data_IF_491982054165
#
_entry.id   IF_491982054165
#
_cell.length_a   1.000
_cell.length_b   1.000
_cell.length_c   1.000
_cell.angle_alpha   90.00
_cell.angle_beta   90.00
_cell.angle_gamma   90.00
#
_symmetry.space_group_name_H-M   'P 1'
#
loop_
_entity.id
_entity.type
_entity.pdbx_description
1 polymer ?
#
# COMPACT_ATOMS: atom_id res chain seq x y z
N UNK A 1 -0.50 -9.42 25.56
CA UNK A 1 1.06 -9.02 25.50
C UNK A 1 2.05 -7.99 23.99
N UNK A 2 2.53 -7.06 24.36
CA UNK A 2 3.55 -6.58 23.44
C UNK A 2 4.44 -7.53 23.00
N UNK A 3 4.22 -7.76 21.88
CA UNK A 3 5.15 -9.01 21.45
C UNK A 3 6.51 -8.23 20.07
N UNK A 4 6.60 -6.78 20.69
CA UNK A 4 7.75 -6.51 19.88
C UNK A 4 9.09 -6.87 20.52
N UNK A 5 9.39 -8.14 19.99
CA UNK A 5 10.36 -9.38 20.60
C UNK A 5 12.22 -8.95 20.37
N UNK A 6 12.29 -7.09 20.40
CA UNK A 6 13.61 -6.69 20.75
C UNK A 6 14.67 -7.33 21.45
N UNK A 7 14.39 -8.09 22.36
CA UNK A 7 15.41 -8.77 23.23
C UNK A 7 15.71 -9.79 22.06
N UNK A 8 15.18 -10.69 21.47
CA UNK A 8 15.62 -11.49 20.20
C UNK A 8 16.60 -11.01 19.37
N UNK A 9 16.81 -9.90 19.38
CA UNK A 9 18.29 -9.38 18.62
C UNK A 9 19.51 -9.64 18.90
N UNK A 10 20.04 -10.77 17.80
CA UNK A 10 21.04 -10.86 17.72
C UNK A 10 22.29 -10.03 18.28
N UNK A 11 21.56 -8.54 17.13
CA UNK A 11 22.66 -7.88 16.41
C UNK A 11 23.42 -8.04 15.44
N UNK A 12 23.41 -8.95 14.39
CA UNK A 12 23.91 -9.55 13.17
C UNK A 12 24.17 -8.12 11.85
N UNK A 13 23.33 -6.92 12.54
CA UNK A 13 23.28 -5.88 11.48
C UNK A 13 22.85 -6.28 10.12
N UNK A 14 22.11 -7.32 10.12
CA UNK A 14 21.90 -8.21 8.33
C UNK A 14 20.54 -6.93 8.12
N UNK A 15 19.78 -6.75 8.72
CA UNK A 15 18.38 -5.73 8.54
C UNK A 15 19.12 -4.32 8.09
N UNK A 16 20.15 -4.09 8.22
CA UNK A 16 21.27 -2.61 7.98
C UNK A 16 21.25 -2.94 6.55
N UNK A 17 21.76 -3.71 6.10
CA UNK A 17 22.17 -3.98 4.77
C UNK A 17 20.96 -4.03 3.60
N UNK A 18 20.27 -4.80 4.02
CA UNK A 18 18.75 -4.54 3.22
C UNK A 18 18.07 -3.66 3.03
N UNK A 19 18.56 -2.58 4.01
CA UNK A 19 17.47 -0.92 4.57
C UNK A 19 18.10 -0.42 3.02
N UNK A 20 16.88 -0.12 2.37
CA UNK A 20 16.85 1.12 1.18
C UNK A 20 17.34 2.11 2.08
N UNK A 21 16.99 2.54 3.02
CA UNK A 21 17.28 4.15 3.47
C UNK A 21 18.95 4.54 3.66
N UNK A 22 18.97 3.39 4.72
CA UNK A 22 20.88 3.19 5.16
C UNK A 22 21.73 3.45 4.28
N UNK A 23 21.13 2.95 2.63
CA UNK A 23 22.51 2.55 1.67
C UNK A 23 22.15 4.14 0.54
N UNK A 24 21.71 4.92 0.87
CA UNK A 24 21.11 6.83 0.29
C UNK A 24 21.02 7.55 0.83
N UNK A 25 20.76 7.29 2.40
CA UNK A 25 20.80 8.71 3.44
C UNK A 25 21.34 8.62 4.45
N UNK A 26 22.86 9.05 4.99
CA UNK A 26 23.64 9.04 6.08
C UNK A 26 23.15 9.59 7.13
N UNK A 27 21.87 10.48 7.01
CA UNK A 27 21.33 11.00 8.44
C UNK A 27 20.57 9.86 9.26
N UNK A 28 20.20 8.61 8.59
CA UNK A 28 19.49 7.52 8.84
C UNK A 28 19.96 6.75 9.80
N UNK A 29 20.21 6.66 11.13
CA UNK A 29 21.30 5.54 11.69
C UNK A 29 20.72 4.30 11.37
N UNK A 30 20.07 3.80 10.45
CA UNK A 30 19.59 2.49 10.24
C UNK A 30 18.84 1.64 11.06
N UNK A 31 18.06 0.61 10.72
CA UNK A 31 16.96 0.15 11.36
C UNK A 31 17.50 -0.57 12.62
N UNK A 32 18.86 -1.10 12.52
CA UNK A 32 19.06 -1.99 14.27
C UNK A 32 19.51 -0.25 15.61
N UNK A 33 20.17 0.46 15.29
CA UNK A 33 19.99 1.69 15.85
C UNK A 33 18.92 2.09 15.95
N UNK A 34 18.24 2.45 15.16
CA UNK A 34 16.66 3.49 15.14
C UNK A 34 15.83 2.35 15.76
N UNK A 35 15.72 0.85 15.58
CA UNK A 35 15.15 -0.08 16.31
C UNK A 35 15.25 -0.57 17.86
N UNK A 36 15.63 -2.18 17.37
CA UNK A 36 16.05 -2.72 18.84
C UNK A 36 17.18 -2.63 19.74
N UNK A 37 18.04 -1.67 18.85
CA UNK A 37 18.74 -1.23 19.68
C UNK A 37 18.93 0.07 20.80
N UNK A 38 17.95 1.25 19.99
CA UNK A 38 17.62 2.60 20.83
C UNK A 38 16.41 2.01 21.62
N UNK A 39 15.91 0.83 21.25
CA UNK A 39 14.35 0.93 21.81
C UNK A 39 15.12 0.47 23.40
N UNK A 40 16.06 -0.54 23.78
CA UNK A 40 16.77 -0.13 25.18
C UNK A 40 16.63 0.52 25.78
N UNK A 41 17.28 2.02 25.03
CA UNK A 41 17.49 3.08 25.47
C UNK A 41 16.09 3.90 26.05
N UNK A 42 15.21 3.65 24.59
CA UNK A 42 13.87 4.94 25.18
C UNK A 42 12.80 4.08 26.05
N UNK A 43 13.17 2.30 26.56
CA UNK A 43 12.66 2.02 27.97
C UNK A 43 12.81 2.55 29.05
N UNK A 44 14.39 2.38 29.17
CA UNK A 44 14.84 3.72 30.58
C UNK A 44 14.49 5.16 30.32
N UNK A 45 14.82 5.62 29.40
CA UNK A 45 14.20 7.23 29.23
C UNK A 45 13.85 7.63 27.76
N UNK A 46 12.79 8.18 28.34
CA UNK A 46 12.05 8.28 26.47
C UNK A 46 12.28 9.39 26.27
N UNK A 47 13.63 10.26 26.64
CA UNK A 47 14.27 11.28 26.22
C UNK A 47 15.21 11.19 25.06
N UNK A 48 16.27 9.71 25.36
CA UNK A 48 16.50 8.93 24.09
C UNK A 48 16.13 8.83 22.85
N UNK A 49 14.87 9.46 22.49
CA UNK A 49 14.33 9.39 21.45
C UNK A 49 15.13 10.20 20.15
N UNK A 50 15.41 9.81 19.16
CA UNK A 50 16.21 10.32 18.02
C UNK A 50 14.97 10.32 16.69
N UNK A 51 15.03 11.71 16.51
CA UNK A 51 13.99 12.48 15.20
C UNK A 51 14.52 11.92 14.38
N UNK A 52 15.29 11.29 13.81
CA UNK A 52 16.22 10.20 12.72
C UNK A 52 15.14 8.95 12.66
N UNK A 53 14.47 8.78 13.45
CA UNK A 53 13.41 7.52 13.08
C UNK A 53 12.48 7.95 12.63
N UNK A 54 12.60 9.22 11.53
CA UNK A 54 11.48 9.68 10.71
C UNK A 54 11.91 9.50 9.33
N UNK A 55 13.31 9.19 9.08
CA UNK A 55 13.48 8.58 7.77
C UNK A 55 13.26 7.25 7.80
N UNK A 56 12.56 6.50 8.50
CA UNK A 56 12.36 5.07 8.43
C UNK A 56 10.94 4.86 7.39
N UNK A 57 10.76 4.43 6.16
CA UNK A 57 9.90 4.13 5.42
C UNK A 57 8.45 3.69 6.02
N UNK A 58 9.36 2.71 6.74
CA UNK A 58 7.94 1.26 6.92
C UNK A 58 8.19 0.17 5.84
N UNK A 59 8.77 0.00 5.31
CA UNK A 59 8.79 -1.16 3.99
C UNK A 59 9.13 -2.24 4.45
N UNK A 60 9.21 -2.70 6.03
CA UNK A 60 9.66 -3.61 6.60
C UNK A 60 10.75 -4.99 5.94
N UNK A 61 11.41 -4.34 5.22
CA UNK A 61 12.21 -5.23 4.65
C UNK A 61 13.63 -5.85 5.48
N UNK A 62 13.63 -4.68 6.84
CA UNK A 62 14.65 -5.09 7.56
C UNK A 62 13.80 -6.46 8.89
N UNK A 63 12.82 -6.41 8.66
CA UNK A 63 11.91 -7.76 9.52
C UNK A 63 11.81 -9.12 8.82
N UNK A 64 11.78 -8.84 7.27
CA UNK A 64 12.05 -9.95 6.33
C UNK A 64 13.16 -10.31 6.60
N UNK A 65 14.53 -10.11 6.63
CA UNK A 65 15.68 -10.11 6.84
C UNK A 65 16.02 -10.85 8.20
N UNK A 66 15.50 -10.26 9.09
CA UNK A 66 15.83 -11.10 11.09
C UNK A 66 15.73 -12.17 10.88
N UNK A 67 16.82 -12.86 11.46
CA UNK A 67 16.80 -14.01 11.44
C UNK A 67 16.08 -14.04 12.85
N UNK A 68 15.78 -13.93 13.42
CA UNK A 68 15.12 -13.43 14.48
C UNK A 68 13.70 -12.87 14.87
N UNK A 69 13.02 -12.90 13.41
CA UNK A 69 11.55 -12.12 13.59
C UNK A 69 11.49 -11.19 14.30
N UNK A 70 12.52 -10.16 14.63
CA UNK A 70 12.58 -8.90 15.55
C UNK A 70 12.04 -8.21 14.66
N UNK A 71 10.74 -7.52 15.26
CA UNK A 71 9.56 -6.14 14.00
C UNK A 71 9.92 -5.03 14.58
N UNK A 72 11.38 -4.73 13.72
CA UNK A 72 12.17 -3.64 13.56
C UNK A 72 11.36 -2.35 12.98
N UNK A 73 10.63 -2.75 12.23
CA UNK A 73 9.64 -1.64 11.72
C UNK A 73 8.65 -1.12 12.44
N UNK A 74 8.03 -2.03 13.05
CA UNK A 74 7.08 -2.03 14.36
C UNK A 74 7.76 -0.92 15.38
N UNK A 75 8.99 -1.52 16.05
CA UNK A 75 9.37 -0.77 16.76
C UNK A 75 9.61 0.88 16.76
N UNK A 76 10.21 1.03 15.47
CA UNK A 76 10.47 2.18 15.09
C UNK A 76 9.21 2.96 14.96
N UNK A 77 7.68 2.33 14.16
CA UNK A 77 7.03 2.80 14.11
C UNK A 77 6.41 3.77 15.46
N UNK A 78 6.60 2.54 16.14
CA UNK A 78 5.77 2.61 17.80
C UNK A 78 6.94 3.71 18.59
N UNK A 79 7.81 3.75 18.53
CA UNK A 79 8.31 4.51 19.30
C UNK A 79 8.36 6.39 18.50
N UNK A 80 8.57 6.10 17.33
CA UNK A 80 7.38 7.57 16.76
C UNK A 80 6.27 8.01 17.29
N UNK A 81 5.43 7.16 17.43
CA UNK A 81 4.10 7.34 18.12
C UNK A 81 4.22 7.75 19.16
N UNK A 82 5.00 7.18 20.19
CA UNK A 82 4.88 7.33 21.77
C UNK A 82 5.87 8.44 21.96
N UNK A 83 6.90 8.93 21.42
CA UNK A 83 7.80 9.57 21.74
C UNK A 83 7.78 10.90 20.74
N UNK A 84 7.84 10.56 19.78
CA UNK A 84 8.15 12.39 18.44
C UNK A 84 7.25 13.21 19.45
N UNK A 85 8.06 14.69 19.41
CA UNK A 85 7.39 16.00 20.05
C UNK A 85 6.81 16.57 18.55
N UNK A 86 7.42 16.29 17.59
CA UNK A 86 6.89 16.71 16.36
C UNK A 86 5.28 16.70 16.16
N UNK A 87 4.65 17.87 16.06
CA UNK A 87 2.98 18.02 15.81
C UNK A 87 3.03 17.66 13.98
N UNK A 88 1.57 17.19 13.84
CA UNK A 88 1.04 16.88 12.64
C UNK A 88 1.34 18.37 11.96
N UNK A 89 1.65 18.75 10.60
CA UNK A 89 2.05 20.08 10.23
C UNK A 89 0.22 20.28 8.98
N UNK A 90 0.17 21.38 8.78
CA UNK A 90 -0.99 21.53 8.07
C UNK A 90 -0.92 20.47 6.41
N UNK A 91 0.88 20.34 5.89
CA UNK A 91 0.77 19.73 4.94
C UNK A 91 0.77 18.28 5.45
N UNK A 92 1.54 17.70 6.44
CA UNK A 92 1.10 16.36 6.89
C UNK A 92 -0.44 16.27 6.89
N UNK A 93 -1.56 16.66 7.32
CA UNK A 93 -2.99 16.78 7.66
C UNK A 93 -3.43 16.73 6.11
N UNK A 94 -2.99 17.44 5.05
CA UNK A 94 -3.65 17.15 3.66
C UNK A 94 -3.26 15.85 3.28
N UNK A 95 -1.69 15.77 2.97
CA UNK A 95 -1.53 14.46 2.81
C UNK A 95 -2.18 12.91 3.29
N UNK A 96 -1.95 12.95 4.61
CA UNK A 96 -3.00 12.12 5.11
C UNK A 96 -4.50 12.00 5.16
N UNK A 97 -4.98 12.29 4.36
CA UNK A 97 -6.75 12.74 5.32
C UNK A 97 -7.04 12.48 3.75
N UNK A 98 -7.21 11.12 3.14
CA UNK A 98 -7.46 10.69 1.70
C UNK A 98 -9.30 10.85 1.88
N UNK A 99 -9.75 10.33 2.85
CA UNK A 99 -11.35 9.84 2.46
C UNK A 99 -11.71 11.75 2.94
N UNK A 100 -11.12 12.47 3.71
CA UNK A 100 -11.82 13.91 3.39
C UNK A 100 -11.31 14.93 1.85
N UNK A 101 -9.99 14.67 1.51
CA UNK A 101 -9.38 15.28 0.23
C UNK A 101 -10.13 14.21 -0.68
N UNK A 102 -10.64 13.04 -0.76
CA UNK A 102 -10.71 12.73 -1.99
C UNK A 102 -12.32 12.86 -1.95
N UNK A 103 -13.28 13.32 -1.03
CA UNK A 103 -14.62 13.33 -1.23
C UNK A 103 -14.91 15.16 -1.48
N UNK A 104 -13.79 15.72 -0.84
CA UNK A 104 -13.83 17.02 -1.02
C UNK A 104 -13.68 17.54 -2.91
N UNK A 105 -12.45 16.70 -3.53
CA UNK A 105 -11.92 16.44 -4.86
C UNK A 105 -12.93 15.81 -5.79
N UNK A 106 -13.18 14.89 -5.19
CA UNK A 106 -14.06 14.25 -6.54
C UNK A 106 -15.19 14.63 -7.41
N UNK A 107 -15.83 15.82 -7.19
CA UNK A 107 -16.81 16.62 -7.35
C UNK A 107 -16.41 17.44 -8.50
N UNK A 108 -14.96 17.84 -7.92
CA UNK A 108 -14.59 19.04 -8.49
C UNK A 108 -13.62 18.60 -9.71
N UNK A 109 -12.95 17.45 -9.76
CA UNK A 109 -12.06 16.42 -10.57
C UNK A 109 -11.28 16.63 -11.46
N UNK A 110 -12.15 17.46 -12.58
CA UNK A 110 -11.52 18.09 -13.84
C UNK A 110 -10.71 19.33 -13.33
N UNK A 111 -11.36 20.41 -12.47
CA UNK A 111 -10.67 21.43 -12.00
C UNK A 111 -9.81 21.06 -11.47
N UNK A 112 -9.49 20.52 -10.14
CA UNK A 112 -8.60 20.11 -9.71
C UNK A 112 -7.48 19.63 -9.95
N UNK A 113 -7.60 18.41 -10.71
CA UNK A 113 -6.55 17.73 -11.83
C UNK A 113 -5.88 18.78 -12.88
N UNK A 114 -6.95 19.93 -13.29
CA UNK A 114 -6.22 21.06 -14.12
C UNK A 114 -5.67 21.72 -13.55
N UNK A 115 -5.60 21.97 -12.19
CA UNK A 115 -4.70 22.88 -11.48
C UNK A 115 -3.61 22.75 -11.01
N UNK A 116 -3.88 21.34 -10.51
CA UNK A 116 -2.61 20.20 -9.26
C UNK A 116 -1.40 20.40 -10.80
N UNK A 117 -1.94 19.62 -11.91
CA UNK A 117 -1.27 19.76 -12.82
C UNK A 117 -0.36 20.84 -13.35
N UNK A 118 -0.35 21.84 -13.39
CA UNK A 118 0.07 23.51 -13.67
C UNK A 118 1.35 23.52 -12.76
N UNK A 119 2.56 24.11 -13.46
CA UNK A 119 3.85 23.77 -12.69
C UNK A 119 3.77 25.45 -12.23
N UNK A 120 3.16 26.43 -11.80
CA UNK A 120 2.94 27.15 -11.14
C UNK A 120 2.44 26.70 -9.92
N UNK A 121 1.53 26.12 -9.67
CA UNK A 121 0.40 25.58 -8.81
C UNK A 121 1.09 24.71 -7.99
N UNK A 122 2.02 23.49 -8.53
CA UNK A 122 3.19 22.87 -8.25
C UNK A 122 4.03 23.76 -7.46
N UNK A 123 4.63 24.73 -8.00
CA UNK A 123 5.70 25.42 -7.26
C UNK A 123 5.13 26.07 -5.71
N UNK A 124 4.52 26.81 -6.39
CA UNK A 124 3.32 27.19 -5.05
C UNK A 124 3.33 26.60 -3.84
N UNK A 125 2.52 24.88 -4.03
CA UNK A 125 2.68 24.09 -3.02
C UNK A 125 3.80 23.26 -2.62
N UNK A 126 5.10 24.22 -3.17
CA UNK A 126 6.12 23.73 -2.68
C UNK A 126 6.94 24.53 -1.58
N UNK A 127 7.00 25.68 -2.33
CA UNK A 127 7.36 26.95 -1.53
C UNK A 127 6.77 27.06 -0.01
N UNK A 128 4.98 26.93 -0.40
CA UNK A 128 3.81 26.96 1.10
C UNK A 128 4.07 25.92 1.68
N UNK A 129 3.47 24.79 1.44
CA UNK A 129 3.54 23.68 1.84
C UNK A 129 4.53 22.52 2.00
N UNK A 130 5.76 23.08 1.35
CA UNK A 130 6.95 21.75 0.95
C UNK A 130 6.30 20.25 0.49
N UNK A 131 5.83 20.42 -0.54
CA UNK A 131 5.62 19.37 -1.14
C UNK A 131 6.28 19.40 -2.83
N UNK A 132 7.00 18.85 -2.90
CA UNK A 132 8.02 18.78 -4.16
C UNK A 132 7.51 19.45 -5.27
N UNK A 133 7.62 20.32 -5.81
CA UNK A 133 7.35 20.15 -7.08
C UNK A 133 7.43 19.50 -8.12
N UNK A 134 8.88 18.73 -8.41
CA UNK A 134 8.50 17.60 -8.90
C UNK A 134 7.93 16.84 -9.39
N UNK A 135 6.49 16.43 -8.10
CA UNK A 135 5.50 15.61 -7.70
C UNK A 135 4.47 16.12 -8.35
N UNK A 136 3.97 15.00 -9.24
CA UNK A 136 2.61 15.05 -9.79
C UNK A 136 1.53 14.74 -8.42
N UNK A 137 0.40 15.06 -8.10
CA UNK A 137 -0.09 14.75 -7.04
C UNK A 137 -0.98 13.72 -7.51
N UNK A 138 -1.45 13.12 -7.42
CA UNK A 138 -2.64 11.59 -7.51
C UNK A 138 -3.76 12.43 -7.89
N UNK A 139 -4.13 12.02 -9.43
CA UNK A 139 -5.62 12.20 -10.18
C UNK A 139 -6.55 11.70 -9.14
N UNK A 140 -7.51 12.50 -9.14
CA UNK A 140 -8.90 12.05 -8.60
C UNK A 140 -9.77 11.96 -10.06
N UNK A 141 -10.45 10.75 -9.56
CA UNK A 141 -11.79 10.77 -10.61
C UNK A 141 -12.95 11.40 -10.48
N UNK A 142 -13.99 11.75 -11.71
CA UNK A 142 -14.54 12.34 -11.74
C UNK A 142 -15.86 11.42 -11.16
N UNK A 143 -16.44 11.60 -10.01
CA UNK A 143 -17.26 10.41 -9.41
C UNK A 143 -16.34 9.62 -8.13
N UNK A 144 -17.14 8.64 -7.72
CA UNK A 144 -16.13 7.35 -6.59
C UNK A 144 -17.38 6.06 -6.97
N UNK A 145 -15.46 5.19 -6.62
CA UNK A 145 -16.41 3.79 -7.01
C UNK A 145 -17.56 3.06 -6.32
N UNK A 146 -17.79 3.51 -5.11
CA UNK A 146 -18.59 3.73 -3.78
C UNK A 146 -20.17 4.06 -4.78
N UNK A 147 -19.93 5.36 -5.60
CA UNK A 147 -21.46 5.77 -6.29
C UNK A 147 -21.73 4.70 -7.22
N UNK A 148 -20.36 4.74 -8.34
CA UNK A 148 -20.79 3.58 -9.29
C UNK A 148 -21.58 2.03 -8.45
N UNK A 149 -20.74 1.64 -7.76
CA UNK A 149 -20.82 -0.05 -7.09
C UNK A 149 -22.60 -0.06 -6.76
N UNK A 150 -23.08 1.45 -6.12
CA UNK A 150 -24.77 1.29 -6.05
C UNK A 150 -25.77 1.05 -7.44
N UNK A 151 -25.32 1.26 -8.50
CA UNK A 151 -25.82 0.77 -9.78
C UNK A 151 -25.40 -0.70 -9.57
N UNK A 152 -24.57 -1.58 -9.48
CA UNK A 152 -24.45 -2.82 -9.87
C UNK A 152 -24.80 -3.95 -8.40
N UNK A 153 -24.93 -3.28 -7.50
CA UNK A 153 -25.18 -3.54 -6.18
C UNK A 153 -25.91 -4.83 -5.99
N UNK A 154 -27.38 -4.80 -6.80
CA UNK A 154 -28.45 -5.64 -6.79
C UNK A 154 -27.88 -7.03 -7.29
N UNK A 155 -27.11 -6.48 -8.47
CA UNK A 155 -26.63 -7.94 -9.52
C UNK A 155 -25.78 -8.62 -8.74
N UNK A 156 -24.75 -7.79 -8.21
CA UNK A 156 -23.74 -8.99 -7.47
C UNK A 156 -24.48 -9.66 -6.38
N UNK A 157 -25.68 -8.80 -5.69
CA UNK A 157 -26.34 -9.62 -4.16
C UNK A 157 -27.10 -10.58 -5.35
N UNK A 158 -26.94 -11.51 -6.58
CA UNK A 158 -27.56 -12.43 -6.78
C UNK A 158 -26.56 -13.78 -7.46
N UNK A 159 -25.61 -13.30 -6.57
CA UNK A 159 -24.37 -14.69 -6.91
C UNK A 159 -24.70 -15.51 -5.62
N UNK A 160 -24.48 -16.52 -5.77
CA UNK A 160 -24.69 -17.18 -3.88
C UNK A 160 -22.90 -17.18 -3.35
N UNK A 161 -22.20 -17.29 -3.48
CA UNK A 161 -20.71 -17.22 -3.37
C UNK A 161 -20.55 -15.60 -3.69
N UNK A 162 -20.18 -14.95 -2.30
CA UNK A 162 -20.07 -13.41 -2.12
C UNK A 162 -18.50 -13.67 -1.44
N UNK A 163 -17.93 -12.38 -1.99
CA UNK A 163 -16.67 -11.84 -1.15
C UNK A 163 -17.01 -10.29 -0.31
N UNK A 164 -16.45 -10.34 0.33
CA UNK A 164 -16.39 -8.31 0.81
C UNK A 164 -15.23 -7.83 0.33
N UNK A 165 -15.15 -6.85 -0.21
CA UNK A 165 -14.11 -6.05 -0.49
C UNK A 165 -13.88 -4.94 0.04
N UNK A 166 -12.91 -4.85 0.72
CA UNK A 166 -12.05 -3.65 1.32
C UNK A 166 -11.20 -2.86 -0.12
N UNK A 167 -12.33 -1.69 -0.47
CA UNK A 167 -11.95 -1.38 -1.77
C UNK A 167 -10.56 -0.08 -1.44
N UNK A 168 -10.81 0.66 -0.50
CA UNK A 168 -9.45 1.64 -0.20
C UNK A 168 -9.89 2.73 -0.90
N UNK A 169 -9.15 3.96 -0.25
CA UNK A 169 -9.26 5.34 -1.02
C UNK A 169 -8.69 5.25 -2.27
N UNK A 170 -7.84 4.69 -2.72
CA UNK A 170 -7.20 4.50 -4.20
C UNK A 170 -8.38 4.05 -5.31
N UNK A 171 -8.97 2.29 -4.77
CA UNK A 171 -9.83 2.71 -5.69
C UNK A 171 -11.19 3.48 -5.29
N UNK A 172 -11.30 4.02 -4.34
CA UNK A 172 -12.83 5.42 -4.05
C UNK A 172 -12.44 6.52 -4.88
N UNK A 173 -11.88 7.16 -5.14
CA UNK A 173 -11.41 8.00 -5.08
C UNK A 173 -10.42 8.60 -6.57
N UNK A 174 -9.59 8.15 -6.54
CA UNK A 174 -8.25 8.01 -8.02
C UNK A 174 -8.56 7.37 -8.53
N UNK A 175 -8.84 5.63 -8.52
CA UNK A 175 -8.96 4.95 -9.69
C UNK A 175 -10.06 3.98 -9.48
N UNK A 176 -11.73 4.26 -9.58
CA UNK A 176 -12.53 3.80 -9.50
C UNK A 176 -12.53 2.07 -10.79
N UNK A 177 -12.15 2.37 -12.18
CA UNK A 177 -11.52 1.25 -12.78
C UNK A 177 -11.26 0.05 -12.43
N UNK A 178 -9.88 0.33 -11.37
CA UNK A 178 -9.45 -0.98 -10.30
C UNK A 178 -10.65 -1.59 -10.03
N UNK A 179 -11.45 -1.24 -9.10
CA UNK A 179 -12.19 -1.68 -8.47
C UNK A 179 -13.27 -2.29 -9.33
N UNK A 180 -13.98 -2.14 -10.91
CA UNK A 180 -14.33 -1.98 -11.82
C UNK A 180 -14.09 -3.89 -12.33
N UNK A 181 -13.05 -3.50 -12.65
CA UNK A 181 -11.88 -4.62 -12.87
C UNK A 181 -12.08 -5.65 -12.10
N UNK A 182 -12.12 -5.45 -10.52
CA UNK A 182 -12.24 -6.77 -9.39
C UNK A 182 -13.07 -7.37 -9.80
N UNK A 183 -14.24 -6.48 -9.83
CA UNK A 183 -15.81 -7.29 -9.94
C UNK A 183 -16.03 -8.48 -11.61
N UNK A 184 -15.35 -7.60 -12.21
CA UNK A 184 -15.56 -8.10 -14.19
C UNK A 184 -14.98 -9.51 -13.60
N UNK A 185 -13.75 -9.68 -12.89
CA UNK A 185 -12.73 -10.82 -12.57
C UNK A 185 -13.08 -11.93 -11.76
N UNK A 186 -13.85 -11.29 -10.70
CA UNK A 186 -14.61 -12.23 -9.60
C UNK A 186 -16.23 -12.48 -10.46
N UNK A 187 -16.67 -11.88 -11.46
CA UNK A 187 -18.06 -12.35 -11.35
C UNK A 187 -17.46 -13.01 -12.27
N UNK A 188 -16.77 -13.33 -13.39
CA UNK A 188 -16.29 -14.07 -14.38
C UNK A 188 -15.78 -15.57 -13.74
N UNK A 189 -15.84 -15.68 -12.57
CA UNK A 189 -15.40 -16.88 -11.68
C UNK A 189 -16.70 -17.54 -11.04
N UNK A 190 -17.92 -16.93 -11.17
CA UNK A 190 -19.28 -17.06 -10.55
C UNK A 190 -19.22 -16.46 -9.13
N UNK A 191 -18.54 -15.41 -8.75
CA UNK A 191 -18.40 -14.50 -6.90
C UNK A 191 -18.60 -13.28 -7.38
N UNK A 192 -20.06 -13.06 -6.65
CA UNK A 192 -20.46 -11.67 -6.65
C UNK A 192 -19.12 -10.86 -5.68
N UNK A 193 -19.48 -9.76 -5.22
CA UNK A 193 -18.91 -8.29 -4.38
C UNK A 193 -19.81 -7.55 -3.23
N UNK A 194 -19.13 -7.77 -2.13
CA UNK A 194 -20.63 -7.00 -1.17
C UNK A 194 -19.39 -6.17 -0.65
N UNK A 195 -19.56 -4.63 -0.74
CA UNK A 195 -18.83 -3.66 0.29
C UNK A 195 -18.87 -3.88 1.41
N UNK A 196 -17.86 -3.23 2.55
CA UNK A 196 -18.29 -2.92 3.80
C UNK A 196 -19.11 -1.77 4.14
N UNK A 197 -20.01 -2.22 5.65
CA UNK A 197 -21.03 -1.14 5.95
C UNK A 197 -20.78 0.12 6.03
N UNK A 198 -19.25 0.20 7.04
CA UNK A 198 -18.48 1.46 7.19
C UNK A 198 -16.86 1.49 7.11
N UNK A 199 -16.68 1.10 5.78
CA UNK A 199 -15.13 1.50 5.42
C UNK A 199 -14.64 2.77 5.84
N UNK A 200 -13.53 2.90 5.98
CA UNK A 200 -12.82 3.89 6.50
C UNK A 200 -11.09 3.50 6.04
N UNK A 201 -9.94 4.69 5.30
CA UNK A 201 -8.87 4.28 5.02
C UNK A 201 -8.16 3.56 5.74
N UNK A 202 -7.50 2.82 5.61
CA UNK A 202 -6.69 1.49 6.23
C UNK A 202 -5.77 2.03 7.61
N UNK A 203 -5.25 3.16 7.42
CA UNK A 203 -5.00 4.15 8.30
C UNK A 203 -3.14 4.76 8.17
N UNK A 204 -2.61 3.93 6.79
CA UNK A 204 -1.20 4.04 6.59
C UNK A 204 -0.81 5.38 6.76
N UNK A 205 -1.67 6.61 5.55
CA UNK A 205 -1.06 7.40 5.41
C UNK A 205 -1.02 8.16 6.88
N UNK A 206 -2.57 8.00 8.06
CA UNK A 206 -2.10 8.82 8.74
C UNK A 206 -1.20 8.84 9.99
N UNK A 207 -0.64 6.94 9.65
CA UNK A 207 0.51 6.50 10.69
C UNK A 207 2.04 7.12 10.27
N UNK A 208 1.93 7.07 8.83
CA UNK A 208 3.10 8.17 8.37
C UNK A 208 3.37 9.28 9.04
N UNK A 209 2.26 10.41 9.19
CA UNK A 209 2.48 11.41 9.40
C UNK A 209 1.80 11.45 10.39
N UNK A 210 2.52 10.95 11.57
CA UNK A 210 1.85 11.21 13.44
C UNK A 210 0.70 11.16 13.74
N UNK A 211 -0.30 10.90 13.08
CA UNK A 211 -1.86 10.71 13.24
C UNK A 211 -2.41 9.47 13.95
N UNK A 212 -1.46 9.44 14.96
CA UNK A 212 -1.65 7.45 15.13
C UNK A 212 -3.16 7.47 16.16
N UNK A 213 -3.54 7.99 16.56
CA UNK A 213 -4.77 8.09 17.58
C UNK A 213 -5.91 8.18 16.85
N UNK A 214 -5.90 9.06 15.45
CA UNK A 214 -7.06 8.84 14.46
C UNK A 214 -6.73 7.94 13.64
N UNK A 215 -5.47 7.18 13.23
CA UNK A 215 -5.36 5.73 12.68
C UNK A 215 -6.79 4.78 13.59
N UNK A 216 -6.24 4.42 14.53
CA UNK A 216 -6.59 3.91 15.75
C UNK A 216 -8.22 3.87 15.64
N UNK A 217 -8.42 4.87 15.84
CA UNK A 217 -10.12 5.08 15.35
C UNK A 217 -10.87 4.69 14.04
N UNK A 218 -10.10 4.93 13.16
CA UNK A 218 -10.49 4.19 12.16
C UNK A 218 -10.22 2.54 11.85
N UNK A 219 -8.95 2.35 12.17
CA UNK A 219 -8.83 0.84 12.58
C UNK A 219 -9.72 -0.09 13.63
N UNK A 220 -10.46 0.88 14.58
CA UNK A 220 -11.64 0.33 15.28
C UNK A 220 -13.05 -0.03 14.20
N UNK A 221 -13.43 1.26 13.51
CA UNK A 221 -14.63 1.42 12.80
C UNK A 221 -14.47 0.07 11.96
N UNK A 222 -13.06 0.17 11.08
CA UNK A 222 -12.67 -0.90 10.27
C UNK A 222 -12.76 -2.64 10.59
N UNK A 223 -12.59 -2.68 12.05
CA UNK A 223 -12.52 -3.93 12.31
C UNK A 223 -14.00 -4.35 12.82
N UNK A 224 -14.51 -3.59 13.51
CA UNK A 224 -16.25 -3.44 13.33
C UNK A 224 -16.81 -4.49 11.62
N UNK A 225 -16.71 -2.87 10.88
CA UNK A 225 -16.74 -3.98 9.39
C UNK A 225 -16.72 -5.54 8.84
N UNK A 226 -15.05 -5.12 9.01
CA UNK A 226 -14.29 -6.78 9.14
C UNK A 226 -14.70 -7.58 9.45
N UNK A 227 -15.63 -7.50 11.05
CA UNK A 227 -16.03 -8.72 11.91
C UNK A 227 -17.54 -9.00 11.46
N UNK A 228 -18.28 -7.86 10.88
CA UNK A 228 -19.64 -7.98 10.10
C UNK A 228 -19.49 -8.81 9.21
N UNK A 229 -18.73 -8.45 8.15
CA UNK A 229 -18.48 -9.44 7.03
C UNK A 229 -17.92 -10.88 7.11
N UNK A 230 -16.66 -10.91 8.49
CA UNK A 230 -16.48 -12.56 8.40
C UNK A 230 -17.12 -13.62 9.42
N UNK A 231 -17.23 -12.82 10.48
CA UNK A 231 -18.11 -13.53 11.31
C UNK A 231 -19.91 -13.69 11.03
N UNK A 232 -20.37 -12.71 11.00
CA UNK A 232 -21.39 -12.52 10.67
C UNK A 232 -22.39 -12.82 9.64
N UNK A 233 -21.19 -12.61 8.51
CA UNK A 233 -21.94 -13.26 6.94
C UNK A 233 -21.10 -14.44 6.42
N UNK A 234 -19.98 -14.61 6.85
CA UNK A 234 -18.91 -15.66 6.50
C UNK A 234 -18.01 -15.40 5.32
N UNK A 235 -18.01 -14.15 4.77
CA UNK A 235 -17.50 -13.62 3.82
C UNK A 235 -16.06 -13.30 3.76
N UNK A 236 -15.34 -13.99 3.24
CA UNK A 236 -13.31 -13.13 3.38
C UNK A 236 -13.74 -11.83 3.10
N UNK A 237 -13.11 -11.19 2.94
CA UNK A 237 -12.32 -9.90 2.52
C UNK A 237 -10.84 -9.81 2.11
N UNK A 238 -10.90 -9.06 0.98
CA UNK A 238 -10.47 -9.05 -0.18
C UNK A 238 -10.08 -7.49 -0.70
N UNK A 239 -8.78 -7.61 -0.17
CA UNK A 239 -8.30 -6.14 -1.00
C UNK A 239 -7.07 -5.87 -2.47
N UNK A 240 -7.03 -4.95 -3.04
CA UNK A 240 -5.94 -5.06 -4.29
C UNK A 240 -4.90 -4.43 -3.66
N UNK A 241 -4.67 -3.57 -2.87
CA UNK A 241 -3.68 -2.80 -2.22
C UNK A 241 -2.73 -3.61 -1.08
N UNK A 242 -1.84 -4.01 -1.53
CA UNK A 242 -0.67 -4.71 -0.72
C UNK A 242 -0.46 -4.33 0.41
N UNK A 243 -0.41 -2.62 0.47
CA UNK A 243 -0.12 -2.24 1.79
C UNK A 243 -1.70 -2.26 2.59
N UNK A 244 -3.13 -1.76 1.82
CA UNK A 244 -4.08 -2.10 2.72
C UNK A 244 -4.26 -3.53 3.19
N UNK A 245 -3.95 -4.36 2.66
CA UNK A 245 -3.93 -5.97 3.41
C UNK A 245 -3.52 -6.11 4.47
N UNK A 246 -1.94 -6.15 3.94
CA UNK A 246 -0.74 -6.06 5.15
C UNK A 246 -1.08 -5.36 6.71
N UNK A 247 -2.07 -4.16 6.19
CA UNK A 247 -1.94 -3.04 7.07
C UNK A 247 -3.16 -3.27 8.32
N UNK A 248 -3.93 -4.03 7.56
CA UNK A 248 -5.27 -4.32 8.39
C UNK A 248 -4.57 -6.09 9.16
N UNK A 249 -4.30 -6.39 8.78
CA UNK A 249 -3.89 -7.89 8.89
C UNK A 249 -2.99 -8.00 9.82
N UNK A 250 -1.70 -7.74 9.62
CA UNK A 250 -0.92 -7.49 10.95
C UNK A 250 -0.10 -6.21 11.77
N UNK A 251 -0.35 -5.10 10.84
CA UNK A 251 -0.02 -3.62 11.79
C UNK A 251 -0.80 -3.26 12.59
N UNK A 252 -2.11 -3.59 12.42
CA UNK A 252 -3.71 -3.12 13.46
C UNK A 252 -3.17 -3.31 14.62
N UNK A 253 -3.01 -4.79 15.52
CA UNK A 253 -2.43 -5.27 16.44
C UNK A 253 -1.27 -4.52 17.09
N UNK A 254 -0.31 -4.25 16.22
CA UNK A 254 1.38 -3.95 16.72
C UNK A 254 1.35 -2.57 16.76
N UNK A 255 1.00 -2.47 15.72
CA UNK A 255 0.97 -0.24 15.83
C UNK A 255 0.22 0.24 16.48
N UNK A 256 -1.53 -0.10 16.38
CA UNK A 256 -2.44 0.95 16.59
C UNK A 256 -2.99 -0.10 17.72
N UNK A 257 -3.03 -1.04 18.07
CA UNK A 257 -3.33 -1.60 19.33
C UNK A 257 -4.99 -2.18 19.45
N UNK A 258 -5.40 -2.28 18.07
CA UNK A 258 -6.39 -2.85 17.58
C UNK A 258 -6.20 -4.15 17.27
N UNK A 259 -7.08 -4.93 18.25
CA UNK A 259 -7.03 -6.09 17.97
C UNK A 259 -8.07 -7.00 16.80
N UNK A 260 -7.43 -7.71 15.82
CA UNK A 260 -8.27 -8.12 15.06
C UNK A 260 -8.28 -9.83 14.99
N UNK A 261 -8.14 -10.49 16.17
CA UNK A 261 -7.81 -12.02 15.99
C UNK A 261 -8.93 -12.41 15.63
N UNK A 262 -8.79 -13.82 15.29
CA UNK A 262 -9.86 -14.40 14.00
C UNK A 262 -10.34 -13.53 13.20
N UNK A 263 -10.05 -12.34 12.65
CA UNK A 263 -10.41 -11.94 11.22
C UNK A 263 -8.95 -11.77 10.54
N UNK A 264 -7.96 -12.14 10.79
CA UNK A 264 -6.68 -12.23 10.69
C UNK A 264 -6.31 -12.81 9.01
N UNK A 265 -7.09 -14.25 9.21
CA UNK A 265 -6.84 -15.46 8.22
C UNK A 265 -7.97 -14.79 7.25
N UNK A 266 -8.39 -14.30 7.43
CA UNK A 266 -9.53 -14.24 6.20
C UNK A 266 -9.67 -12.66 5.66
N UNK A 267 -8.37 -11.87 5.88
CA UNK A 267 -8.11 -10.77 4.79
C UNK A 267 -7.04 -10.82 3.87
N UNK A 268 -7.64 -10.95 2.89
CA UNK A 268 -6.50 -11.21 1.79
C UNK A 268 -6.47 -10.38 0.61
N UNK A 269 -4.99 -10.65 0.18
CA UNK A 269 -5.08 -9.84 -1.32
C UNK A 269 -6.05 -11.12 -2.32
N UNK A 270 -6.70 -9.72 -3.10
CA UNK A 270 -7.38 -10.43 -4.50
C UNK A 270 -6.96 -11.39 -5.31
N UNK A 271 -5.64 -11.33 -5.31
CA UNK A 271 -4.84 -12.40 -6.13
C UNK A 271 -4.65 -13.10 -5.75
N UNK A 272 -4.15 -13.70 -4.10
CA UNK A 272 -4.38 -14.85 -3.54
C UNK A 272 -5.73 -15.35 -3.71
N UNK A 273 -6.79 -14.95 -3.38
CA UNK A 273 -8.01 -15.55 -3.14
C UNK A 273 -8.44 -16.17 -4.70
N UNK A 274 -8.38 -15.22 -5.83
CA UNK A 274 -8.57 -15.88 -7.15
C UNK A 274 -7.58 -17.30 -7.67
N UNK A 275 -6.25 -17.04 -7.01
CA UNK A 275 -5.40 -18.28 -6.97
C UNK A 275 -5.64 -19.53 -6.53
N UNK A 276 -6.30 -19.31 -5.11
CA UNK A 276 -6.72 -20.16 -4.68
C UNK A 276 -8.35 -20.56 -5.02
N UNK A 277 -9.12 -19.85 -5.98
CA UNK A 277 -10.23 -20.69 -6.44
C UNK A 277 -10.14 -21.33 -7.66
N UNK A 278 -8.87 -21.00 -8.71
CA UNK A 278 -7.81 -21.64 -9.61
C UNK A 278 -7.84 -22.94 -8.87
N UNK A 279 -6.84 -23.12 -8.15
CA UNK A 279 -6.24 -24.33 -7.08
C UNK A 279 -7.28 -25.17 -6.93
N UNK A 280 -8.91 -24.51 -6.87
CA UNK A 280 -9.70 -25.50 -6.09
C UNK A 280 -10.42 -25.93 -7.04
N UNK A 281 -10.13 -25.73 -8.60
CA UNK A 281 -10.56 -26.20 -9.94
C UNK A 281 -11.65 -25.33 -10.22
N UNK A 282 -11.60 -24.36 -10.31
CA UNK A 282 -12.53 -23.08 -10.74
C UNK A 282 -11.71 -22.87 -12.34
N UNK A 283 -12.35 -22.18 -13.33
CA UNK A 283 -11.62 -21.55 -14.46
C UNK A 283 -11.53 -20.14 -14.61
N UNK A 284 -10.67 -19.98 -14.90
CA UNK A 284 -10.89 -18.44 -15.64
C UNK A 284 -10.78 -18.29 -16.84
N UNK A 285 -11.47 -17.78 -17.98
CA UNK A 285 -11.55 -17.88 -19.19
C UNK A 285 -10.66 -16.45 -20.08
N UNK A 286 -9.15 -16.83 -19.60
CA UNK A 286 -8.22 -15.46 -20.20
C UNK A 286 -7.87 -15.96 -21.56
N UNK A 287 -8.53 -14.75 -22.20
CA UNK A 287 -7.53 -14.92 -23.72
C UNK A 287 -6.53 -14.48 -23.64
N UNK A 288 -6.10 -13.66 -25.02
CA UNK A 288 -4.59 -13.42 -25.34
C UNK A 288 -4.15 -12.27 -24.92
N UNK A 289 -3.13 -11.51 -24.47
CA UNK A 289 -2.73 -10.51 -24.87
C UNK A 289 -0.97 -10.54 -24.83
N UNK A 290 -0.93 -9.98 -25.90
CA UNK A 290 0.36 -10.09 -26.50
C UNK A 290 1.21 -8.87 -25.92
N UNK A 291 1.85 -8.74 -24.63
CA UNK A 291 2.29 -7.55 -23.86
C UNK A 291 3.40 -8.40 -23.39
N UNK A 292 4.62 -7.63 -23.21
CA UNK A 292 5.95 -8.12 -22.84
C UNK A 292 6.00 -6.82 -21.21
N UNK A 293 6.09 -7.50 -20.72
CA UNK A 293 5.69 -6.66 -18.91
C UNK A 293 6.57 -7.32 -17.80
N UNK A 294 7.09 -6.29 -17.26
CA UNK A 294 8.04 -6.38 -15.51
C UNK A 294 7.82 -5.92 -14.43
N UNK A 295 7.50 -6.88 -13.63
CA UNK A 295 6.70 -6.78 -12.63
C UNK A 295 7.50 -6.32 -11.07
N UNK A 296 6.84 -5.37 -10.49
CA UNK A 296 7.77 -4.71 -9.36
C UNK A 296 7.01 -5.39 -8.19
N UNK A 297 7.73 -5.65 -7.14
CA UNK A 297 7.55 -6.54 -6.14
C UNK A 297 7.22 -5.25 -5.30
N UNK A 298 6.16 -5.26 -4.51
CA UNK A 298 6.27 -4.02 -3.38
C UNK A 298 6.78 -4.67 -2.07
N UNK A 299 7.13 -3.64 -1.54
CA UNK A 299 7.72 -4.29 -0.19
C UNK A 299 6.85 -4.61 1.02
N UNK A 300 5.56 -4.64 1.23
CA UNK A 300 4.62 -5.09 1.72
C UNK A 300 4.18 -6.34 1.31
N UNK A 301 3.65 -6.41 0.05
CA UNK A 301 3.80 -7.83 -0.51
C UNK A 301 4.90 -8.87 -0.42
N UNK A 302 6.26 -8.05 -0.76
CA UNK A 302 7.50 -9.21 -0.04
C UNK A 302 6.99 -9.55 1.58
N UNK A 303 6.87 -8.83 2.40
CA UNK A 303 6.37 -8.83 3.61
C UNK A 303 5.75 -9.99 3.45
N UNK A 304 4.55 -9.87 3.19
CA UNK A 304 3.34 -11.01 3.31
C UNK A 304 3.78 -12.66 2.41
N UNK A 305 4.90 -12.60 1.75
CA UNK A 305 5.33 -13.63 1.19
C UNK A 305 4.19 -13.92 -0.40
N UNK A 306 3.72 -12.93 -0.60
CA UNK A 306 2.42 -13.34 -1.50
C UNK A 306 2.70 -12.96 -3.10
N UNK A 307 3.74 -12.62 -3.56
CA UNK A 307 4.35 -12.06 -5.11
C UNK A 307 3.74 -13.27 -5.34
N UNK A 308 4.28 -14.59 -5.52
CA UNK A 308 3.84 -15.56 -6.04
C UNK A 308 2.69 -15.56 -6.62
N UNK A 309 1.70 -15.20 -5.87
CA UNK A 309 0.20 -16.00 -6.37
C UNK A 309 -0.33 -14.74 -7.49
N UNK A 310 0.17 -13.50 -7.62
CA UNK A 310 0.17 -12.66 -8.49
C UNK A 310 0.67 -12.94 -9.63
N UNK A 311 2.40 -13.47 -9.65
CA UNK A 311 2.71 -14.07 -10.75
C UNK A 311 2.16 -15.22 -11.60
N UNK A 312 2.14 -16.36 -10.67
CA UNK A 312 1.61 -17.16 -11.47
C UNK A 312 0.18 -16.79 -12.14
N UNK A 313 -0.60 -16.38 -11.45
CA UNK A 313 -2.20 -15.36 -11.98
C UNK A 313 -1.58 -14.72 -13.66
N UNK A 314 -0.48 -13.69 -13.29
CA UNK A 314 -0.45 -13.48 -14.64
C UNK A 314 0.38 -14.37 -15.35
N UNK A 315 1.05 -15.38 -15.07
CA UNK A 315 1.55 -16.61 -16.35
C UNK A 315 0.63 -17.29 -17.10
N UNK A 316 -0.83 -17.45 -15.85
CA UNK A 316 -1.87 -17.92 -17.32
C UNK A 316 -2.26 -17.05 -18.23
N UNK A 317 -2.21 -15.89 -18.21
CA UNK A 317 -2.56 -14.87 -19.42
C UNK A 317 -1.76 -15.53 -20.49
N UNK A 318 -2.67 -15.90 -21.70
CA UNK A 318 -1.94 -16.66 -22.67
C UNK A 318 -0.97 -15.03 -23.63
N UNK A 319 -0.02 -15.27 -24.24
CA UNK A 319 0.72 -14.53 -24.66
C UNK A 319 1.75 -13.08 -24.19
N UNK A 320 1.42 -12.98 -22.95
CA UNK A 320 1.69 -11.95 -22.03
C UNK A 320 3.48 -12.47 -21.81
N UNK A 321 3.98 -12.01 -21.85
CA UNK A 321 5.73 -12.22 -21.09
C UNK A 321 6.04 -11.52 -20.03
N UNK A 322 5.83 -11.92 -19.29
CA UNK A 322 6.47 -11.66 -17.67
C UNK A 322 8.03 -11.98 -17.42
N UNK A 323 8.58 -10.85 -17.05
CA UNK A 323 9.76 -10.55 -16.08
C UNK A 323 9.68 -9.98 -14.74
N UNK A 324 10.32 -10.90 -14.15
CA UNK A 324 10.07 -10.22 -12.65
C UNK A 324 11.86 -9.57 -12.31
N UNK A 325 11.63 -7.90 -11.97
CA UNK A 325 12.70 -7.19 -11.41
C UNK A 325 13.11 -7.58 -10.02
N UNK A 326 14.59 -7.48 -9.95
CA UNK A 326 15.29 -7.38 -8.85
C UNK A 326 15.23 -6.38 -8.22
N UNK A 327 14.05 -5.75 -7.61
CA UNK A 327 13.73 -4.69 -6.96
C UNK A 327 13.27 -4.75 -5.61
N UNK A 328 13.90 -3.54 -5.04
CA UNK A 328 14.22 -3.41 -3.17
C UNK A 328 13.00 -2.87 -3.37
N UNK A 329 13.13 -1.24 -3.22
CA UNK A 329 11.92 -0.24 -2.87
C UNK A 329 11.91 0.82 -3.80
N UNK A 330 10.28 1.16 -4.32
CA UNK A 330 10.46 2.63 -5.53
C UNK A 330 10.09 3.60 -4.58
N UNK A 331 10.90 3.46 -3.27
CA UNK A 331 11.51 4.93 -2.39
C UNK A 331 10.42 6.16 -1.99
N UNK A 332 8.98 5.69 -2.58
CA UNK A 332 7.60 7.02 -2.01
C UNK A 332 7.02 6.84 -0.91
N UNK A 333 7.28 5.23 -0.35
CA UNK A 333 6.25 5.42 1.20
C UNK A 333 4.85 6.17 1.52
N UNK A 334 4.36 6.35 0.46
CA UNK A 334 2.91 7.02 0.54
C UNK A 334 3.24 8.42 0.61
N UNK A 335 3.27 8.63 1.82
CA UNK A 335 3.45 10.61 1.44
C UNK A 335 4.90 10.56 1.81
N UNK A 336 5.35 10.14 2.23
CA UNK A 336 7.29 10.45 2.24
C UNK A 336 8.11 10.87 1.25
N UNK A 337 7.94 10.11 0.13
CA UNK A 337 8.48 11.19 -0.90
C UNK A 337 8.07 12.18 -2.19
N UNK A 338 7.11 12.53 -1.35
CA UNK A 338 6.40 13.15 -1.91
C UNK A 338 6.87 15.26 -0.96
N UNK A 339 7.44 14.79 0.27
CA UNK A 339 8.11 16.07 0.94
C UNK A 339 9.13 16.22 0.29
N UNK A 340 9.46 17.60 0.48
CA UNK A 340 10.68 18.45 -0.65
C UNK A 340 11.63 18.09 0.29
N UNK A 341 11.93 18.05 1.76
CA UNK A 341 13.02 17.45 2.48
C UNK A 341 13.40 15.84 1.86
N UNK A 342 12.73 14.89 1.54
CA UNK A 342 12.76 13.97 1.24
C UNK A 342 13.12 13.26 -0.20
N UNK A 343 12.66 13.95 -1.14
CA UNK A 343 12.22 13.91 -2.50
C UNK A 343 13.92 13.61 -3.14
N UNK A 344 15.14 13.64 -2.85
CA UNK A 344 16.04 13.49 -3.04
C UNK A 344 16.35 11.75 -2.38
N UNK A 345 15.88 11.44 -1.41
CA UNK A 345 16.30 10.61 -0.61
C UNK A 345 15.32 8.96 -1.81
N UNK A 346 13.92 10.17 -1.60
CA UNK A 346 12.80 8.98 -2.47
C UNK A 346 13.48 8.27 -3.84
N UNK A 347 14.01 9.36 -4.45
CA UNK A 347 14.60 9.14 -5.80
C UNK A 347 15.84 8.16 -5.95
N UNK A 348 16.91 8.56 -4.68
CA UNK A 348 18.01 7.78 -4.83
C UNK A 348 17.73 6.14 -4.44
N UNK A 349 16.51 6.13 -3.24
CA UNK A 349 16.43 4.68 -3.24
C UNK A 349 15.44 3.86 -4.78
N UNK A 350 14.54 4.36 -5.41
CA UNK A 350 13.73 3.74 -6.32
C UNK A 350 14.89 3.92 -7.41
N UNK A 351 16.06 4.40 -7.79
CA UNK A 351 16.80 5.01 -9.46
C UNK A 351 16.78 3.47 -9.50
N UNK A 352 17.94 2.50 -8.94
CA UNK A 352 17.85 1.18 -9.57
C UNK A 352 16.21 0.29 -10.13
N UNK A 353 15.15 0.45 -9.89
CA UNK A 353 14.06 0.04 -10.03
C UNK A 353 13.96 1.10 -11.28
N UNK A 354 13.91 2.39 -11.03
CA UNK A 354 13.61 2.94 -12.64
C UNK A 354 14.88 2.90 -13.46
N UNK A 355 16.33 2.41 -13.31
CA UNK A 355 17.33 1.63 -14.41
C UNK A 355 16.81 0.45 -15.32
N UNK A 356 16.47 -0.46 -14.30
CA UNK A 356 15.99 -1.80 -14.44
C UNK A 356 14.19 -1.64 -15.53
N UNK A 357 13.55 -0.95 -15.13
CA UNK A 357 12.34 -0.62 -16.20
C UNK A 357 12.75 0.00 -17.38
N UNK A 358 13.81 1.18 -17.03
CA UNK A 358 13.96 1.73 -18.61
C UNK A 358 14.45 0.52 -19.70
N UNK A 359 15.55 0.17 -18.98
CA UNK A 359 16.58 -1.53 -20.00
C UNK A 359 15.60 -2.02 -20.14
N UNK A 360 14.69 -2.68 -19.54
CA UNK A 360 13.95 -3.77 -19.43
C UNK A 360 13.35 -4.08 -21.26
N UNK A 361 12.49 -2.76 -21.74
CA UNK A 361 12.40 -3.06 -22.76
C UNK A 361 10.16 -3.69 -23.17
N UNK A 362 10.04 -3.34 -21.68
CA UNK A 362 8.59 -3.97 -21.56
C UNK A 362 7.50 -2.62 -22.04
N UNK A 363 6.70 -3.23 -22.65
CA UNK A 363 5.91 -2.21 -22.34
C UNK A 363 5.25 -1.47 -21.49
N UNK A 364 5.04 -2.16 -20.55
CA UNK A 364 4.03 -1.81 -19.30
C UNK A 364 4.52 -2.16 -17.91
N UNK A 365 4.99 -1.98 -16.48
CA UNK A 365 5.08 -2.29 -15.28
C UNK A 365 4.01 -3.04 -14.86
N UNK A 366 3.95 -3.90 -14.16
CA UNK A 366 2.98 -4.43 -13.15
C UNK A 366 3.51 -4.13 -11.78
N UNK A 367 2.43 -4.03 -10.64
CA UNK A 367 2.73 -4.08 -9.47
C UNK A 367 1.14 -4.21 -8.61
N UNK A 368 1.04 -4.42 -7.58
CA UNK A 368 -0.04 -4.54 -6.24
C UNK A 368 -0.27 -3.35 -5.51
N UNK A 369 0.81 -2.41 -5.68
CA UNK A 369 0.57 -0.81 -4.81
C UNK A 369 0.28 0.51 -5.40
N UNK A 370 -0.36 0.83 -5.40
CA UNK A 370 -0.86 1.94 -5.88
C UNK A 370 0.26 3.07 -5.59
N UNK A 371 0.72 3.54 -4.63
CA UNK A 371 1.77 4.32 -4.26
C UNK A 371 3.00 4.02 -5.18
N UNK A 372 3.44 2.55 -5.70
CA UNK A 372 4.17 2.26 -6.29
C UNK A 372 4.16 2.34 -7.50
N UNK A 373 2.88 2.47 -7.79
CA UNK A 373 2.31 2.95 -9.34
C UNK A 373 2.47 4.23 -10.15
N UNK A 374 2.20 5.28 -8.86
CA UNK A 374 2.53 6.89 -8.71
C UNK A 374 3.99 7.35 -8.98
N UNK A 375 5.13 5.95 -7.88
CA UNK A 375 6.20 6.57 -8.08
C UNK A 375 6.90 6.78 -9.66
N UNK A 376 6.49 5.17 -9.99
CA UNK A 376 7.39 4.70 -11.19
C UNK A 376 6.76 5.37 -12.62
N UNK A 377 5.35 5.82 -12.65
CA UNK A 377 4.99 6.72 -13.43
C UNK A 377 5.35 8.31 -13.39
N UNK A 378 5.62 8.48 -12.60
CA UNK A 378 6.63 9.39 -12.37
C UNK A 378 7.77 10.29 -12.32
N UNK A 379 8.56 9.07 -12.48
CA UNK A 379 10.11 8.61 -12.39
C UNK A 379 10.37 7.85 -13.50
N UNK A 380 9.48 7.07 -14.61
CA UNK A 380 9.82 6.60 -15.66
C UNK A 380 9.15 6.18 -16.63
N UNK A 381 9.80 6.29 -18.56
CA UNK A 381 8.86 6.18 -19.76
C UNK A 381 7.51 5.85 -19.28
N UNK A 382 7.68 4.48 -18.39
CA UNK A 382 6.51 3.50 -18.68
C UNK A 382 5.28 3.89 -17.99
N UNK A 383 3.92 3.18 -18.06
CA UNK A 383 2.66 3.39 -17.65
C UNK A 383 3.46 2.09 -16.37
N UNK A 384 2.22 2.48 -15.59
CA UNK A 384 2.16 0.97 -14.50
C UNK A 384 1.18 0.52 -14.35
N UNK A 385 0.73 -1.05 -14.05
CA UNK A 385 -0.65 -1.53 -13.72
C UNK A 385 -0.85 -1.77 -12.83
N UNK A 386 -2.02 -2.52 -12.08
CA UNK A 386 -2.61 -3.11 -11.83
C UNK A 386 -2.74 -4.97 -12.57
N UNK A 387 -2.06 -6.17 -10.94
CA UNK A 387 -2.19 -6.91 -12.24
C UNK A 387 -4.12 -7.43 -12.36
N UNK A 388 -4.90 -6.91 -11.57
CA UNK A 388 -6.14 -7.00 -11.36
C UNK A 388 -6.64 -6.74 -13.12
N UNK A 389 -5.75 -5.56 -13.30
CA UNK A 389 -6.45 -4.36 -14.80
C UNK A 389 -5.52 -5.41 -15.60
N UNK A 390 -5.26 -6.51 -15.88
CA UNK A 390 -4.25 -7.17 -16.75
C UNK A 390 -5.76 -8.21 -16.91
N UNK A 391 -5.68 -9.04 -15.98
CA UNK A 391 -6.82 -9.67 -16.15
C UNK A 391 -7.99 -9.84 -16.50
N UNK A 392 -8.56 -8.73 -16.31
CA UNK A 392 -9.80 -7.74 -17.02
C UNK A 392 -9.60 -8.14 -18.18
N UNK A 393 -8.38 -7.31 -18.33
CA UNK A 393 -8.38 -7.02 -19.94
C UNK A 393 -8.37 -8.47 -20.97
N UNK A 394 -7.63 -9.04 -20.46
CA UNK A 394 -7.20 -10.90 -21.04
C UNK A 394 -9.02 -11.72 -20.69
N UNK A 395 -10.39 -10.90 -20.30
CA UNK A 395 -11.35 -11.34 -20.02
C UNK A 395 -11.95 -10.77 -21.43
N UNK A 396 -11.74 -9.54 -22.01
CA UNK A 396 -12.57 -9.48 -23.07
C UNK A 396 -13.10 -7.91 -22.45
#
# INVERSE_FOLDING_TARGET
>A
MNDTRFESCIKCTVCTTVCPVSGVNPRYPGPKQAGPDGERLRLKDGRLYDEALKYCINCKRCEVACPSDVKIGDIIQRARARYSTQKPSLRDAILSHTDLMGSVSTPFAPLVNAATSLKPVRQLLDATLKIDHHRSLPKYSHGTFRRWYKTVAEQQAQYDDRVAFFHGCYVNYNHPQLGKDLLKVLNAMGTGVQLLSKEKCCGVPLIANGFTDKARRQAKSNVTSLREAIVDKGMPVLATSSTCTFTLRDEYPHLLDVDNAGLREHIELATRFLWRKLDSGQTLPLGTLPLKVVYHTPCHMEKMGWSLYTLELLRLIPGLELTVLDSRCCGIAGTYGFKRENYETSQAIGAPLFRQIEESGADIVVTDCETCKWQIEMSTSKRCEHPITLLAKALG
#
